data_IF_236154016869
#
_entry.id   IF_236154016869
#
_cell.length_a   1.000
_cell.length_b   1.000
_cell.length_c   1.000
_cell.angle_alpha   90.00
_cell.angle_beta   90.00
_cell.angle_gamma   90.00
#
_symmetry.space_group_name_H-M   'P 1'
#
loop_
_entity.id
_entity.type
_entity.pdbx_description
1 polymer ?
#
# COMPACT_ATOMS: atom_id res chain seq x y z
N UNK A 1 -73.37 -2.68 42.08
CA UNK A 1 -72.86 -2.75 40.90
C UNK A 1 -71.61 -1.97 40.55
N UNK A 2 -70.58 -2.60 40.50
CA UNK A 2 -68.59 -2.13 40.54
C UNK A 2 -68.58 -1.22 39.86
N UNK A 3 -67.68 0.73 39.77
CA UNK A 3 -67.57 1.04 39.38
C UNK A 3 -66.09 0.96 38.92
N UNK A 4 -65.90 0.96 37.80
CA UNK A 4 -64.42 0.27 37.23
C UNK A 4 -63.56 1.53 37.26
N UNK A 5 -62.37 1.39 37.67
CA UNK A 5 -61.36 2.78 38.16
C UNK A 5 -60.47 2.55 36.78
N UNK A 6 -60.18 3.02 35.69
CA UNK A 6 -58.98 2.25 34.76
C UNK A 6 -58.04 3.93 35.47
N UNK A 7 -56.97 2.75 35.92
CA UNK A 7 -55.60 3.33 35.86
C UNK A 7 -55.21 3.60 34.54
N UNK A 8 -54.62 4.91 34.06
CA UNK A 8 -53.87 5.51 32.93
C UNK A 8 -52.56 5.48 33.41
N UNK A 9 -51.65 4.09 33.40
CA UNK A 9 -49.96 4.47 33.49
C UNK A 9 -49.33 5.13 32.30
N UNK A 10 -49.57 5.94 32.67
CA UNK A 10 -48.35 7.50 31.80
C UNK A 10 -47.05 6.28 31.47
N UNK A 11 -46.58 5.85 30.50
CA UNK A 11 -45.50 5.08 30.10
C UNK A 11 -44.85 6.81 29.72
N UNK A 12 -43.90 7.05 30.34
CA UNK A 12 -43.44 8.19 29.94
C UNK A 12 -42.00 7.57 28.57
N UNK A 13 -42.26 8.32 27.40
CA UNK A 13 -41.50 7.68 26.42
C UNK A 13 -39.81 8.11 26.70
N UNK A 14 -38.82 7.66 27.05
CA UNK A 14 -37.74 7.89 27.41
C UNK A 14 -37.43 8.92 25.80
N UNK A 15 -37.30 9.93 25.68
CA UNK A 15 -36.52 10.51 24.50
C UNK A 15 -35.22 9.67 24.56
N UNK A 16 -34.89 9.14 23.20
CA UNK A 16 -33.59 8.49 23.18
C UNK A 16 -32.69 10.18 22.86
N UNK A 17 -31.78 10.91 23.88
CA UNK A 17 -31.52 11.87 23.56
C UNK A 17 -30.21 11.39 22.40
N UNK A 18 -30.56 11.90 21.42
CA UNK A 18 -28.98 11.24 20.45
C UNK A 18 -28.00 12.79 21.14
N UNK A 19 -27.29 12.63 22.20
CA UNK A 19 -26.22 13.45 22.23
C UNK A 19 -25.51 12.96 21.40
N UNK A 20 -25.56 14.55 20.35
CA UNK A 20 -24.49 14.66 19.30
C UNK A 20 -23.67 14.81 20.17
N UNK A 21 -22.60 14.04 19.46
CA UNK A 21 -21.12 14.55 19.68
C UNK A 21 -20.33 15.48 19.93
N UNK A 22 -20.10 16.18 20.36
CA UNK A 22 -19.03 17.77 20.11
C UNK A 22 -17.76 17.22 19.69
N UNK A 23 -17.10 18.28 18.66
CA UNK A 23 -15.82 17.91 18.05
C UNK A 23 -14.66 17.69 18.77
N UNK A 24 -14.46 18.30 20.45
CA UNK A 24 -13.79 17.89 20.98
C UNK A 24 -13.75 16.26 21.62
N UNK A 25 -15.06 15.59 21.80
CA UNK A 25 -15.50 14.19 22.26
C UNK A 25 -15.29 13.51 20.44
N UNK A 26 -15.43 13.72 19.21
CA UNK A 26 -14.49 13.28 18.46
C UNK A 26 -13.48 13.19 18.63
N UNK A 27 -12.73 13.94 18.68
CA UNK A 27 -11.26 14.21 18.76
C UNK A 27 -11.01 13.19 19.33
N UNK A 28 -11.39 13.18 20.76
CA UNK A 28 -10.73 12.44 22.06
C UNK A 28 -11.07 10.96 21.77
N UNK A 29 -11.96 10.94 20.84
CA UNK A 29 -12.47 9.31 20.38
C UNK A 29 -11.90 8.92 19.68
N UNK A 30 -11.34 9.92 18.53
CA UNK A 30 -10.45 9.26 17.59
C UNK A 30 -9.23 8.82 17.56
N UNK A 31 -8.71 10.08 18.65
CA UNK A 31 -6.86 9.84 19.67
C UNK A 31 -7.24 8.35 19.99
N UNK A 32 -8.07 8.29 20.92
CA UNK A 32 -8.10 6.82 21.86
C UNK A 32 -8.09 5.84 20.51
N UNK A 33 -8.73 5.86 20.04
CA UNK A 33 -8.41 4.67 19.08
C UNK A 33 -7.23 4.65 17.51
N UNK A 34 -6.75 6.07 17.25
CA UNK A 34 -5.27 5.98 17.11
C UNK A 34 -4.14 5.30 17.89
N UNK A 35 -4.38 5.91 19.61
CA UNK A 35 -3.10 5.15 20.15
C UNK A 35 -3.36 3.48 21.04
N UNK A 36 -4.55 3.10 20.55
CA UNK A 36 -4.39 1.43 20.41
C UNK A 36 -4.33 0.28 19.25
N UNK A 37 -4.49 1.14 18.16
CA UNK A 37 -4.39 0.39 16.18
C UNK A 37 -2.72 0.29 15.95
N UNK A 38 -2.76 -0.51 15.14
CA UNK A 38 -1.35 -0.59 14.38
C UNK A 38 -1.89 0.53 13.04
N UNK A 39 -1.43 1.68 12.98
CA UNK A 39 -1.92 2.72 11.73
C UNK A 39 -0.88 1.83 10.64
N UNK A 40 -1.67 1.99 9.51
CA UNK A 40 -0.37 1.46 8.29
C UNK A 40 -1.41 2.26 6.83
N UNK A 41 -0.23 2.88 6.27
CA UNK A 41 -0.52 3.73 4.81
C UNK A 41 0.39 2.60 3.79
N UNK A 42 -0.35 2.53 3.02
CA UNK A 42 -0.83 0.97 2.02
C UNK A 42 0.61 1.65 0.47
N UNK A 43 0.66 2.90 0.50
CA UNK A 43 1.66 4.16 -0.52
C UNK A 43 1.99 4.83 -0.46
N UNK A 44 3.22 4.96 -0.15
CA UNK A 44 4.08 6.19 0.22
C UNK A 44 5.15 6.44 -0.40
N UNK A 45 5.44 6.84 -1.45
CA UNK A 45 6.38 7.14 -2.81
C UNK A 45 7.89 7.86 -1.77
N UNK A 46 9.35 6.89 -2.02
CA UNK A 46 9.76 7.33 -1.56
C UNK A 46 11.28 7.98 -3.16
N UNK A 47 11.72 8.60 -2.60
CA UNK A 47 13.05 8.93 -3.55
C UNK A 47 14.32 8.96 -2.77
N UNK A 48 15.20 8.01 -3.63
CA UNK A 48 16.47 8.00 -3.10
C UNK A 48 17.57 8.76 -3.17
N UNK A 49 17.21 9.73 -3.11
CA UNK A 49 18.08 11.14 -2.72
C UNK A 49 18.08 11.48 -1.29
N UNK A 50 16.92 10.70 -0.73
CA UNK A 50 16.63 10.68 0.85
C UNK A 50 16.95 9.84 1.53
N UNK A 51 18.03 8.62 1.01
CA UNK A 51 18.51 7.65 1.51
C UNK A 51 19.73 7.57 1.68
N UNK A 52 20.78 9.01 1.86
CA UNK A 52 21.66 8.80 1.46
C UNK A 52 22.51 9.28 3.62
N UNK A 53 23.58 9.29 3.42
CA UNK A 53 24.44 9.89 4.53
C UNK A 53 23.96 11.02 5.46
N UNK A 54 23.69 11.86 4.37
CA UNK A 54 23.56 13.53 4.27
C UNK A 54 22.29 14.01 4.62
N UNK A 55 21.96 12.78 4.05
CA UNK A 55 19.73 13.58 3.97
C UNK A 55 19.16 11.96 3.75
N UNK A 56 18.46 11.88 4.94
CA UNK A 56 17.57 10.59 4.80
C UNK A 56 16.68 10.72 6.11
N UNK A 57 15.85 10.07 6.33
CA UNK A 57 14.27 9.53 6.87
C UNK A 57 14.13 9.42 7.93
N UNK A 58 15.97 9.36 8.92
CA UNK A 58 16.10 10.01 10.30
C UNK A 58 15.64 11.63 10.87
N UNK A 59 15.88 12.68 9.62
CA UNK A 59 15.69 13.71 9.68
C UNK A 59 13.83 14.30 9.41
N UNK A 60 13.61 15.28 10.17
CA UNK A 60 12.73 16.45 9.57
C UNK A 60 12.57 16.94 8.21
N UNK A 61 12.45 15.79 7.36
CA UNK A 61 12.45 16.53 5.89
C UNK A 61 11.38 17.28 5.10
N UNK A 62 10.98 17.86 3.94
CA UNK A 62 10.55 17.98 3.32
C UNK A 62 9.43 17.03 2.95
N UNK A 63 9.81 15.77 2.64
CA UNK A 63 8.78 14.93 2.33
C UNK A 63 7.63 14.79 3.52
N UNK A 64 6.17 14.19 3.18
CA UNK A 64 5.17 13.78 4.06
C UNK A 64 5.82 12.72 4.90
N UNK A 65 6.27 12.05 4.67
CA UNK A 65 7.03 10.89 5.48
C UNK A 65 8.36 11.01 5.76
N UNK A 66 8.43 10.73 6.66
CA UNK A 66 10.15 10.53 7.88
C UNK A 66 9.55 10.03 9.08
N UNK A 67 10.90 9.39 9.67
CA UNK A 67 10.54 8.89 11.34
C UNK A 67 10.21 9.90 12.27
N UNK A 68 10.16 11.56 12.46
CA UNK A 68 9.81 12.50 12.57
C UNK A 68 8.52 12.28 12.89
N UNK A 69 8.18 12.44 11.62
CA UNK A 69 6.51 12.62 11.35
C UNK A 69 6.22 11.38 11.72
N UNK A 70 6.50 10.15 11.08
CA UNK A 70 5.67 9.01 12.47
C UNK A 70 5.68 8.50 13.68
N UNK A 71 6.86 9.72 13.94
CA UNK A 71 6.19 9.80 15.80
C UNK A 71 5.68 10.65 16.04
N UNK A 72 5.52 11.53 15.61
CA UNK A 72 4.89 12.70 15.89
C UNK A 72 3.15 12.59 15.75
N UNK A 73 3.00 11.66 14.75
CA UNK A 73 1.83 10.99 14.33
C UNK A 73 1.30 10.36 14.56
N UNK A 74 2.11 9.31 15.18
CA UNK A 74 1.17 7.98 15.82
C UNK A 74 1.47 6.93 14.68
N UNK A 75 1.91 7.23 13.20
CA UNK A 75 1.81 6.34 12.18
C UNK A 75 3.18 4.96 12.42
N UNK A 76 3.12 3.96 12.75
CA UNK A 76 3.54 3.05 12.25
C UNK A 76 4.43 2.08 11.14
N UNK A 77 3.35 1.68 10.50
CA UNK A 77 3.79 1.09 9.47
C UNK A 77 3.34 1.89 8.21
N UNK A 78 4.94 2.21 7.18
CA UNK A 78 4.95 2.81 5.86
C UNK A 78 5.74 1.60 5.19
N UNK A 79 4.17 1.87 3.50
CA UNK A 79 4.20 0.85 2.95
C UNK A 79 5.56 1.52 1.58
N UNK A 80 6.81 1.61 1.53
CA UNK A 80 7.61 2.55 1.14
C UNK A 80 7.97 1.76 -0.57
N UNK A 81 7.30 2.63 -1.22
CA UNK A 81 7.26 2.21 -2.66
C UNK A 81 8.63 2.18 -3.32
N UNK A 82 8.65 1.15 -4.22
CA UNK A 82 9.51 1.44 -5.58
C UNK A 82 9.03 1.34 -6.80
N UNK A 83 8.60 2.27 -6.89
CA UNK A 83 8.07 3.17 -8.01
C UNK A 83 8.97 3.41 -9.32
N UNK A 84 8.79 3.22 -10.12
CA UNK A 84 9.43 3.05 -11.69
C UNK A 84 8.30 3.94 -12.74
N UNK A 85 8.42 5.07 -13.17
CA UNK A 85 7.79 5.45 -14.56
C UNK A 85 7.59 4.60 -15.69
N UNK A 86 6.27 4.71 -16.29
CA UNK A 86 6.72 4.03 -17.47
C UNK A 86 6.83 4.37 -18.51
N UNK A 87 8.55 4.06 -19.77
CA UNK A 87 8.72 3.76 -20.69
C UNK A 87 8.26 3.44 -21.97
N UNK A 88 9.19 3.24 -23.15
CA UNK A 88 9.14 2.81 -24.44
C UNK A 88 9.13 1.07 -23.88
N UNK A 89 8.71 0.13 -24.04
CA UNK A 89 8.51 -1.44 -23.96
C UNK A 89 9.48 -1.79 -25.22
N UNK A 90 10.96 -2.01 -24.75
CA UNK A 90 11.73 -1.95 -25.16
C UNK A 90 13.06 -2.78 -24.06
N UNK A 91 13.77 -3.81 -24.43
CA UNK A 91 15.29 -4.31 -23.67
C UNK A 91 16.09 -3.37 -22.93
N UNK A 92 16.31 -2.42 -23.62
CA UNK A 92 17.28 -1.29 -22.74
C UNK A 92 16.33 -0.86 -21.88
N UNK A 93 15.28 0.26 -22.19
CA UNK A 93 14.53 0.72 -21.11
C UNK A 93 13.62 -0.37 -20.06
N UNK A 94 13.57 -1.84 -20.16
CA UNK A 94 13.19 -2.34 -19.13
C UNK A 94 14.59 -2.53 -18.63
N UNK A 95 16.17 -2.58 -18.53
CA UNK A 95 17.04 -2.47 -18.00
C UNK A 95 17.10 -1.26 -17.45
N UNK A 96 16.94 -0.44 -18.17
CA UNK A 96 16.62 1.05 -17.02
C UNK A 96 16.08 1.04 -15.97
N UNK A 97 15.12 1.02 -16.08
CA UNK A 97 14.02 0.60 -15.44
C UNK A 97 14.12 -0.23 -14.31
N UNK A 98 14.80 -1.34 -14.10
CA UNK A 98 14.83 -2.60 -13.42
C UNK A 98 16.24 -1.97 -12.68
N UNK A 99 17.23 -1.12 -13.33
CA UNK A 99 18.40 -0.48 -11.91
C UNK A 99 17.80 0.56 -11.10
N UNK A 100 16.60 1.44 -11.91
CA UNK A 100 16.22 1.87 -10.79
C UNK A 100 15.38 1.34 -9.86
N UNK A 101 14.71 0.67 -9.97
CA UNK A 101 13.99 -0.14 -8.97
C UNK A 101 14.98 -0.99 -7.83
N UNK A 102 16.23 -1.55 -8.78
CA UNK A 102 16.99 -2.38 -7.61
C UNK A 102 17.37 -0.95 -6.32
N UNK A 103 17.65 0.39 -7.13
CA UNK A 103 18.25 1.35 -6.29
C UNK A 103 17.39 1.82 -5.02
N UNK A 104 15.98 1.55 -5.30
CA UNK A 104 14.85 1.63 -4.39
C UNK A 104 14.48 1.28 -3.36
N UNK A 105 15.07 -0.66 -3.55
CA UNK A 105 15.37 -1.60 -2.97
C UNK A 105 16.54 -1.24 -2.28
N UNK A 106 17.34 -0.92 -2.30
CA UNK A 106 18.57 -0.61 -1.97
C UNK A 106 18.59 0.20 -0.69
N UNK A 107 18.06 1.10 -1.12
CA UNK A 107 17.80 2.52 -0.46
C UNK A 107 16.76 2.17 0.67
N UNK A 108 15.64 1.44 0.80
CA UNK A 108 15.15 0.79 1.63
C UNK A 108 15.93 0.45 2.71
N UNK A 109 16.32 -0.71 2.46
CA UNK A 109 17.33 -1.72 3.12
C UNK A 109 18.67 -1.09 3.84
N UNK A 110 18.95 -0.17 3.06
CA UNK A 110 19.93 0.89 4.02
C UNK A 110 19.72 1.81 5.00
N UNK A 111 17.95 2.20 4.73
CA UNK A 111 17.91 2.88 5.72
C UNK A 111 17.04 1.98 7.07
N UNK A 112 16.60 0.86 7.27
CA UNK A 112 16.37 -0.05 8.05
C UNK A 112 17.25 -0.88 8.28
N UNK A 113 18.95 -1.22 7.98
CA UNK A 113 20.05 -1.84 8.58
C UNK A 113 21.11 -1.43 8.69
N UNK A 114 21.15 -0.21 8.18
CA UNK A 114 22.18 0.93 8.57
C UNK A 114 22.26 2.13 8.44
N UNK A 115 21.24 3.05 8.63
CA UNK A 115 21.04 4.50 9.13
C UNK A 115 20.27 4.31 10.41
N UNK A 116 18.83 3.89 9.93
CA UNK A 116 17.94 3.73 11.32
C UNK A 116 18.04 2.49 11.95
N UNK A 117 18.73 1.21 12.36
CA UNK A 117 18.49 0.05 12.69
C UNK A 117 17.24 -0.04 14.19
N UNK A 118 17.73 1.15 14.77
CA UNK A 118 17.29 0.96 16.20
C UNK A 118 15.92 1.55 16.02
N UNK A 119 15.58 2.67 15.00
CA UNK A 119 14.33 3.21 15.00
C UNK A 119 12.89 2.56 13.92
N UNK A 120 13.87 1.65 12.52
CA UNK A 120 12.56 1.21 11.78
C UNK A 120 13.03 -0.02 11.38
N UNK A 121 12.42 -1.21 11.07
CA UNK A 121 13.28 -2.52 10.53
C UNK A 121 11.77 -3.41 9.34
N UNK A 122 12.52 -3.63 8.81
CA UNK A 122 11.83 -3.91 7.55
C UNK A 122 10.73 -5.13 7.29
N UNK A 123 9.45 -4.99 7.51
CA UNK A 123 8.32 -6.22 7.79
C UNK A 123 8.22 -7.16 6.64
N UNK A 124 8.45 -8.59 6.78
CA UNK A 124 8.33 -9.38 5.90
C UNK A 124 6.63 -10.54 5.60
N UNK A 125 6.08 -10.26 7.05
CA UNK A 125 4.69 -10.93 7.46
C UNK A 125 4.07 -10.01 8.02
N UNK A 126 2.70 -10.08 8.46
CA UNK A 126 1.83 -9.84 9.50
C UNK A 126 2.68 -9.72 10.78
N UNK A 127 3.39 -11.37 11.22
CA UNK A 127 3.90 -11.24 12.46
C UNK A 127 5.26 -10.40 12.53
N UNK A 128 5.86 -9.94 11.53
CA UNK A 128 7.23 -9.19 12.01
C UNK A 128 6.69 -7.93 12.27
N UNK A 129 5.25 -7.29 11.63
CA UNK A 129 4.63 -5.95 12.10
C UNK A 129 4.64 -5.70 13.61
N UNK A 130 3.86 -6.90 14.13
CA UNK A 130 3.78 -7.21 15.39
C UNK A 130 4.93 -7.08 16.50
N UNK A 131 5.79 -7.80 15.83
CA UNK A 131 6.96 -8.03 16.28
C UNK A 131 7.63 -6.54 16.89
N UNK A 132 8.04 -5.93 15.53
CA UNK A 132 9.05 -4.49 15.15
C UNK A 132 8.17 -3.70 16.43
N UNK A 133 6.72 -3.46 15.83
CA UNK A 133 5.82 -2.17 17.02
C UNK A 133 6.26 -3.14 18.82
N UNK A 134 5.84 -4.00 18.85
CA UNK A 134 6.39 -4.76 20.21
C UNK A 134 7.30 -4.25 20.50
N UNK A 135 8.46 -4.13 19.95
CA UNK A 135 10.06 -3.44 19.90
C UNK A 135 9.91 -2.46 20.27
N UNK A 136 9.59 -1.40 19.87
CA UNK A 136 8.83 0.62 20.39
C UNK A 136 10.06 0.43 18.86
N UNK A 137 10.12 0.01 17.21
CA UNK A 137 10.29 0.22 15.93
C UNK A 137 9.17 0.91 15.55
N UNK A 138 9.25 1.71 14.68
CA UNK A 138 8.56 1.72 13.38
C UNK A 138 8.78 1.02 12.40
N UNK A 139 7.87 0.38 11.27
CA UNK A 139 7.72 -0.97 10.05
C UNK A 139 7.93 -0.33 8.77
N UNK A 140 9.35 -0.55 8.13
CA UNK A 140 9.14 -0.60 6.45
C UNK A 140 8.56 -1.78 5.93
N UNK A 141 7.69 -1.10 5.16
CA UNK A 141 6.90 -2.35 3.97
C UNK A 141 7.74 -2.26 2.45
N UNK A 142 7.64 -3.13 1.49
CA UNK A 142 7.92 -2.82 0.58
C UNK A 142 6.29 -3.38 -0.60
N UNK A 143 6.06 -2.03 -1.66
CA UNK A 143 5.18 -2.21 -1.97
C UNK A 143 6.24 -1.76 -3.91
N UNK A 144 5.71 -2.63 -4.82
CA UNK A 144 6.29 -2.12 -6.10
C UNK A 144 4.84 -1.77 -6.80
N UNK A 145 5.79 -0.39 -7.40
CA UNK A 145 4.36 -0.04 -8.48
C UNK A 145 5.25 0.27 -9.32
N UNK A 146 3.99 -0.19 -10.58
CA UNK A 146 4.11 -1.06 -11.77
C UNK A 146 5.56 -1.66 -12.33
N UNK A 147 4.81 -2.91 -12.74
CA UNK A 147 5.84 -4.25 -12.80
C UNK A 147 6.76 -3.96 -14.44
N UNK A 148 6.50 -2.58 -15.01
CA UNK A 148 7.38 -2.13 -15.69
C UNK A 148 8.94 -2.83 -15.88
N UNK A 149 9.89 -2.48 -14.59
CA UNK A 149 11.19 -2.83 -14.29
C UNK A 149 11.37 -4.35 -13.99
N UNK A 150 10.15 -5.65 -13.97
CA UNK A 150 10.57 -6.94 -14.12
C UNK A 150 10.84 -6.94 -15.87
N UNK A 151 10.81 -6.29 -16.83
CA UNK A 151 10.93 -6.71 -18.03
C UNK A 151 10.09 -7.49 -18.65
N UNK A 152 10.75 -9.01 -19.02
CA UNK A 152 10.11 -9.94 -19.88
C UNK A 152 10.50 -11.17 -19.63
N UNK A 153 11.27 -10.67 -18.10
CA UNK A 153 12.12 -11.97 -17.83
C UNK A 153 11.19 -12.08 -16.09
N UNK A 154 10.46 -13.34 -16.09
CA UNK A 154 9.59 -13.22 -14.89
C UNK A 154 9.90 -13.99 -13.37
N UNK A 155 11.40 -14.24 -13.75
CA UNK A 155 12.11 -14.73 -12.44
C UNK A 155 12.57 -13.28 -11.54
N UNK A 156 12.66 -12.22 -12.67
CA UNK A 156 12.93 -10.92 -11.71
C UNK A 156 11.43 -10.69 -10.44
N UNK A 157 10.83 -11.23 -10.79
CA UNK A 157 9.45 -11.30 -10.00
C UNK A 157 9.63 -11.92 -8.60
N UNK A 158 10.49 -12.97 -8.45
CA UNK A 158 11.53 -13.33 -7.52
C UNK A 158 12.05 -13.16 -6.54
N UNK A 159 13.05 -12.73 -7.91
CA UNK A 159 14.23 -11.22 -7.07
C UNK A 159 13.58 -9.83 -5.87
N UNK A 160 12.66 -9.05 -6.61
CA UNK A 160 11.73 -8.57 -5.87
C UNK A 160 11.41 -9.05 -4.54
N UNK A 161 10.41 -10.47 -4.75
CA UNK A 161 10.03 -10.92 -3.16
C UNK A 161 11.13 -11.66 -2.73
N UNK A 162 11.79 -11.74 -2.74
CA UNK A 162 13.57 -11.97 -2.12
C UNK A 162 14.21 -10.46 -1.32
N UNK A 163 13.84 -9.59 -2.18
CA UNK A 163 14.39 -8.15 -1.43
C UNK A 163 13.03 -7.23 -0.75
N UNK A 164 12.04 -8.16 -0.29
CA UNK A 164 11.11 -7.73 0.05
C UNK A 164 10.01 -7.14 -0.21
N UNK A 165 9.87 -7.12 -1.33
CA UNK A 165 8.45 -6.79 -2.02
C UNK A 165 7.03 -7.32 -1.42
N UNK A 166 6.26 -7.03 -0.78
CA UNK A 166 4.70 -8.10 -0.45
C UNK A 166 3.68 -7.37 -1.30
N UNK A 167 3.49 -6.32 -2.43
CA UNK A 167 2.53 -6.30 -3.13
C UNK A 167 3.37 -5.65 -4.75
N UNK A 168 2.95 -5.90 -5.84
CA UNK A 168 2.90 -5.20 -6.77
C UNK A 168 1.99 -4.98 -8.15
N UNK A 169 1.92 -3.33 -8.43
CA UNK A 169 0.75 -3.62 -9.62
C UNK A 169 1.43 -3.26 -10.93
N UNK A 170 0.63 -4.11 -11.95
CA UNK A 170 0.90 -4.53 -12.79
C UNK A 170 1.51 -3.33 -14.51
N UNK A 171 1.01 -2.31 -13.85
CA UNK A 171 0.74 -1.23 -14.85
C UNK A 171 0.96 0.39 -14.03
N UNK A 172 0.87 1.08 -14.31
CA UNK A 172 1.06 2.60 -14.01
C UNK A 172 0.36 3.68 -15.13
N UNK A 173 1.13 4.96 -14.86
CA UNK A 173 0.10 5.38 -16.12
C UNK A 173 1.09 5.13 -17.61
N UNK A 174 0.45 4.80 -18.18
CA UNK A 174 1.28 3.99 -19.25
C UNK A 174 1.27 2.50 -19.69
N UNK A 175 0.49 2.05 -20.53
CA UNK A 175 0.64 0.20 -20.85
C UNK A 175 1.70 -0.49 -20.81
N UNK A 176 1.88 -1.20 -19.67
CA UNK A 176 3.11 -2.02 -19.59
C UNK A 176 3.04 -3.15 -20.77
N UNK A 177 4.50 -4.24 -20.32
CA UNK A 177 4.01 -5.58 -20.76
C UNK A 177 3.05 -6.29 -20.45
N UNK A 178 2.85 -6.32 -19.46
CA UNK A 178 2.12 -7.35 -18.53
C UNK A 178 0.18 -6.34 -18.61
N UNK A 179 0.35 -5.30 -18.93
CA UNK A 179 -1.29 -4.92 -18.73
C UNK A 179 -1.78 -3.82 -19.39
N UNK A 180 -2.80 -3.30 -19.62
CA UNK A 180 -3.31 -2.07 -19.63
C UNK A 180 -3.45 -1.33 -18.67
N UNK A 181 -2.66 0.13 -18.58
CA UNK A 181 -3.48 0.85 -18.14
C UNK A 181 -4.79 1.79 -18.02
N UNK A 182 -5.08 2.66 -16.77
CA UNK A 182 -6.31 3.21 -16.92
C UNK A 182 -6.05 4.32 -18.08
N UNK A 183 -5.02 4.43 -18.19
CA UNK A 183 -4.64 5.96 -19.06
C UNK A 183 -5.57 5.50 -20.51
N UNK A 184 -5.40 3.80 -20.63
CA UNK A 184 -6.43 4.05 -22.21
C UNK A 184 -7.31 4.26 -22.14
N UNK A 185 -8.46 3.95 -20.84
CA UNK A 185 -9.79 4.17 -20.69
C UNK A 185 -9.70 5.56 -21.01
N UNK A 186 -9.22 6.79 -20.89
CA UNK A 186 -9.07 7.93 -21.19
C UNK A 186 -9.17 8.41 -22.43
N UNK A 187 -8.02 7.80 -23.39
CA UNK A 187 -7.37 7.55 -24.71
C UNK A 187 -7.92 6.95 -25.64
N UNK A 188 -9.15 6.03 -25.11
CA UNK A 188 -8.89 5.15 -25.96
C UNK A 188 -8.28 4.37 -26.78
N UNK A 189 -7.11 4.15 -25.97
CA UNK A 189 -6.36 3.22 -26.84
C UNK A 189 -5.75 1.85 -25.72
N UNK A 190 -6.07 0.62 -26.29
CA UNK A 190 -5.33 -0.48 -25.72
C UNK A 190 -4.09 -1.50 -26.28
N UNK A 191 -3.34 -1.90 -25.75
CA UNK A 191 -2.32 -2.75 -25.95
C UNK A 191 -2.58 -3.90 -25.72
N UNK A 192 -3.30 -4.75 -25.04
CA UNK A 192 -3.92 -6.18 -24.52
C UNK A 192 -5.24 -6.35 -24.59
N UNK A 193 -6.17 -5.36 -24.58
CA UNK A 193 -7.43 -5.45 -24.37
C UNK A 193 -7.65 -6.26 -22.74
N UNK A 194 -6.52 -5.45 -22.05
CA UNK A 194 -6.26 -5.89 -20.09
C UNK A 194 -5.12 -6.49 -19.91
N UNK A 195 -5.10 -7.95 -19.56
CA UNK A 195 -4.43 -8.23 -19.34
C UNK A 195 -3.39 -8.76 -20.70
N UNK A 196 -1.81 -8.92 -20.91
CA UNK A 196 -1.23 -9.61 -21.77
C UNK A 196 -1.28 -11.22 -21.21
N UNK A 197 -0.62 -11.75 -22.55
CA UNK A 197 -0.38 -13.55 -21.86
C UNK A 197 1.01 -13.38 -20.85
N UNK A 198 1.73 -12.61 -20.74
CA UNK A 198 3.02 -12.10 -19.96
C UNK A 198 2.39 -11.88 -18.09
N UNK A 199 1.28 -11.06 -18.80
CA UNK A 199 0.77 -10.28 -17.31
C UNK A 199 -0.01 -11.74 -16.18
N UNK A 200 -0.76 -12.43 -17.73
CA UNK A 200 -1.24 -13.35 -16.51
C UNK A 200 -0.66 -14.69 -16.36
N UNK A 201 0.55 -14.62 -16.46
CA UNK A 201 1.68 -15.48 -16.25
C UNK A 201 2.39 -15.45 -14.86
N UNK A 202 2.51 -13.46 -15.07
CA UNK A 202 3.17 -12.92 -13.83
C UNK A 202 2.06 -12.95 -12.28
N UNK A 203 0.77 -13.00 -12.64
CA UNK A 203 -0.35 -13.26 -11.45
C UNK A 203 -0.36 -14.84 -11.19
N UNK A 204 0.15 -15.92 -11.84
CA UNK A 204 0.26 -16.92 -11.68
C UNK A 204 1.69 -17.04 -10.72
N UNK A 205 2.36 -15.62 -11.17
CA UNK A 205 3.56 -16.14 -10.07
C UNK A 205 3.92 -15.60 -8.75
N UNK A 206 2.88 -14.58 -8.72
CA UNK A 206 2.76 -13.66 -7.59
C UNK A 206 2.00 -14.51 -6.94
N UNK A 207 0.77 -15.22 -7.28
CA UNK A 207 0.33 -16.08 -6.32
C UNK A 207 1.16 -17.35 -5.72
N UNK A 208 1.85 -17.96 -6.34
CA UNK A 208 2.88 -18.70 -6.06
C UNK A 208 3.69 -18.06 -4.55
N UNK A 209 4.75 -16.73 -5.20
CA UNK A 209 5.53 -16.47 -3.84
C UNK A 209 4.35 -15.69 -3.13
N UNK A 210 3.34 -15.43 -2.90
CA UNK A 210 2.77 -15.08 -2.23
C UNK A 210 2.52 -13.41 -2.44
N UNK A 211 2.77 -12.80 -3.51
CA UNK A 211 3.26 -11.03 -3.77
C UNK A 211 1.64 -10.95 -3.76
N UNK A 212 1.05 -9.94 -3.03
CA UNK A 212 -0.11 -9.07 -3.27
C UNK A 212 -0.85 -8.36 -4.39
N UNK A 213 -1.57 -8.81 -5.24
CA UNK A 213 -2.11 -8.11 -6.55
C UNK A 213 -2.60 -7.34 -6.33
N UNK A 214 -1.88 -6.03 -6.73
CA UNK A 214 -2.35 -4.40 -6.14
C UNK A 214 -3.06 -3.77 -7.90
N UNK A 215 -4.66 -3.07 -7.97
CA UNK A 215 -5.52 -2.78 -9.02
C UNK A 215 -5.49 -1.16 -8.46
N UNK A 216 -4.36 -0.74 -8.59
CA UNK A 216 -4.31 0.48 -8.25
C UNK A 216 -3.46 0.74 -9.39
N UNK A 217 -4.24 1.41 -10.74
CA UNK A 217 -3.86 1.74 -12.02
C UNK A 217 -3.95 1.35 -13.44
N UNK A 218 -4.08 -0.01 -13.42
CA UNK A 218 -4.29 -0.93 -14.35
C UNK A 218 -5.57 -0.50 -14.93
N UNK A 219 -5.91 -1.08 -15.93
CA UNK A 219 -7.43 -0.46 -16.61
C UNK A 219 -8.48 -1.10 -15.63
N UNK A 220 -9.67 -0.85 -15.67
CA UNK A 220 -11.04 -1.84 -15.29
C UNK A 220 -10.97 -3.26 -15.82
N UNK A 221 -10.31 -3.05 -17.35
CA UNK A 221 -10.40 -4.57 -17.84
C UNK A 221 -9.28 -5.81 -17.28
N UNK A 222 -8.13 -4.87 -17.09
CA UNK A 222 -6.88 -5.40 -16.96
C UNK A 222 -7.76 -5.89 -15.01
N UNK A 223 -7.82 -5.00 -14.24
CA UNK A 223 -8.36 -5.66 -12.80
C UNK A 223 -9.22 -6.38 -12.96
N UNK A 224 -10.60 -6.59 -14.02
CA UNK A 224 -11.17 -7.38 -13.90
C UNK A 224 -10.71 -9.22 -14.38
N UNK A 225 -9.81 -8.77 -15.15
CA UNK A 225 -8.98 -10.30 -15.88
C UNK A 225 -8.27 -10.85 -14.54
N UNK A 226 -7.75 -9.83 -13.69
CA UNK A 226 -6.64 -10.58 -12.61
C UNK A 226 -7.75 -10.44 -11.70
N UNK A 227 -8.61 -10.22 -11.16
CA UNK A 227 -9.39 -10.78 -10.12
C UNK A 227 -10.31 -12.25 -10.43
N UNK A 228 -10.44 -12.25 -11.78
CA UNK A 228 -10.57 -13.72 -12.47
C UNK A 228 -9.65 -14.44 -12.26
N UNK A 229 -8.56 -14.18 -12.30
CA UNK A 229 -7.55 -15.60 -12.05
C UNK A 229 -6.42 -15.39 -10.80
N UNK A 230 -6.52 -14.14 -10.33
CA UNK A 230 -5.80 -14.58 -8.74
C UNK A 230 -6.66 -15.68 -7.85
N UNK A 231 -5.94 -16.14 -6.96
CA UNK A 231 -6.40 -17.24 -6.33
C UNK A 231 -6.10 -16.41 -4.72
N UNK A 232 -5.97 -15.29 -4.61
CA UNK A 232 -5.92 -14.83 -2.87
C UNK A 232 -6.38 -13.70 -3.09
N UNK A 233 -7.06 -13.18 -2.04
CA UNK A 233 -7.18 -11.78 -2.07
C UNK A 233 -6.49 -10.33 -2.39
N UNK A 234 -6.66 -9.61 -3.48
CA UNK A 234 -6.43 -8.65 -4.44
C UNK A 234 -6.07 -7.00 -3.33
N UNK A 235 -5.46 -6.13 -3.41
CA UNK A 235 -5.90 -4.86 -2.71
C UNK A 235 -5.69 -3.69 -3.59
N UNK A 236 -6.48 -2.39 -3.72
CA UNK A 236 -6.23 -1.46 -4.39
C UNK A 236 -5.26 -0.31 -3.24
N UNK A 237 -4.18 -0.18 -3.69
CA UNK A 237 -3.46 0.45 -2.31
C UNK A 237 -3.02 1.67 -2.25
N UNK A 238 -3.65 2.74 -3.31
CA UNK A 238 -3.80 4.13 -3.40
C UNK A 238 -5.60 4.14 -4.57
N UNK A 239 -6.23 3.97 -4.04
CA UNK A 239 -7.79 4.89 -5.49
C UNK A 239 -8.48 4.85 -4.35
N UNK A 240 -9.78 5.45 -4.96
CA UNK A 240 -10.93 6.33 -5.02
C UNK A 240 -12.05 6.06 -6.12
#
# INVERSE_FOLDING_TARGET
MIALLFLLASTACSQDDNVTETEPDLVARARGIHERVITLDTHNDISTANFTADRNYTMALSTQVNLPNMEAGGFDVSWMVVFVGQGDLTPERYGDAHRQALAKFEAVHRLTEQIAPDRIELALTSDDVRRIIAAGKKVAMIGVENAYPIGTDLSNIELFHEMGARYMSLAHNGHSQFADSNTGERDEVWLHGGLSELGRKAIAEMNRLGIMIDLSHPSKESNMQALALTRAPVIASHSA
#
